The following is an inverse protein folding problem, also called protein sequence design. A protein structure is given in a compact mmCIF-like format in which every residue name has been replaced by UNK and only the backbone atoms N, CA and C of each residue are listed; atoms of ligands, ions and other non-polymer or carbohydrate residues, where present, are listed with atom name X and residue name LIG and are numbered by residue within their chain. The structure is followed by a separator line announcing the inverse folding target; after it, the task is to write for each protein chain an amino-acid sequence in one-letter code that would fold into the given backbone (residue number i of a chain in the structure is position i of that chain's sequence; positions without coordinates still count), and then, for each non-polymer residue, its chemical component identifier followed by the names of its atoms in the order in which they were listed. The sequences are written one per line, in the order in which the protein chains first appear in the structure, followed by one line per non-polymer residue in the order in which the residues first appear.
data_IF_572720805154
#
_entry.id   IF_572720805154
#
_cell.length_a   1.000
_cell.length_b   1.000
_cell.length_c   1.000
_cell.angle_alpha   90.00
_cell.angle_beta   90.00
_cell.angle_gamma   90.00
#
_symmetry.space_group_name_H-M   'P 1'
#
loop_
_entity.id
_entity.type
_entity.pdbx_description
1 polymer ?
#
# COMPACT_ATOMS: atom_id res chain seq x y z
N UNK A 1 -55.13 39.48 -14.79
CA UNK A 1 -54.01 39.29 -14.74
C UNK A 1 -52.99 39.16 -13.58
N UNK A 2 -52.33 37.85 -13.13
CA UNK A 2 -51.32 37.83 -12.20
C UNK A 2 -50.77 36.83 -12.19
N UNK A 3 -49.81 36.43 -12.75
CA UNK A 3 -48.75 35.05 -13.08
C UNK A 3 -47.80 35.34 -12.35
N UNK A 4 -47.92 34.21 -11.45
CA UNK A 4 -47.01 33.71 -10.47
C UNK A 4 -46.55 32.11 -11.14
N UNK A 5 -45.18 32.34 -11.17
CA UNK A 5 -44.57 31.21 -11.65
C UNK A 5 -43.63 30.95 -10.93
N UNK A 6 -43.88 29.70 -9.34
CA UNK A 6 -42.69 29.93 -8.24
C UNK A 6 -41.18 28.74 -9.06
N UNK A 7 -40.77 29.23 -9.75
CA UNK A 7 -39.47 28.17 -9.92
C UNK A 7 -39.07 27.78 -8.73
N UNK A 8 -39.02 26.80 -8.08
CA UNK A 8 -38.73 26.52 -6.96
C UNK A 8 -37.31 26.07 -7.94
N UNK A 9 -35.92 26.35 -7.60
CA UNK A 9 -34.40 26.33 -7.87
C UNK A 9 -33.76 25.21 -6.96
N UNK A 10 -33.39 24.25 -7.08
CA UNK A 10 -33.19 23.33 -6.30
C UNK A 10 -31.52 23.30 -6.77
N UNK A 11 -30.70 23.80 -5.81
CA UNK A 11 -29.75 24.13 -5.31
C UNK A 11 -28.60 22.56 -4.86
N UNK A 12 -28.58 21.37 -6.16
CA UNK A 12 -27.53 20.47 -5.13
C UNK A 12 -26.10 21.43 -5.00
N UNK A 13 -25.80 21.29 -3.53
CA UNK A 13 -24.61 21.46 -3.31
C UNK A 13 -23.95 20.20 -3.52
N UNK A 14 -22.92 19.76 -4.18
CA UNK A 14 -22.01 19.12 -3.94
C UNK A 14 -21.08 19.14 -3.28
N UNK A 15 -21.36 19.20 -2.05
CA UNK A 15 -19.92 18.98 -1.35
C UNK A 15 -19.00 17.98 -1.29
N UNK A 16 -18.07 17.69 -2.67
CA UNK A 16 -17.15 16.86 -2.96
C UNK A 16 -16.12 16.71 -1.18
N UNK A 17 -16.53 15.57 -0.30
CA UNK A 17 -15.77 15.52 0.69
C UNK A 17 -14.69 15.05 0.20
N UNK A 18 -13.89 15.66 0.21
CA UNK A 18 -12.37 15.77 0.10
C UNK A 18 -11.83 14.70 1.24
N UNK A 19 -11.47 13.47 0.97
CA UNK A 19 -10.98 12.82 1.80
C UNK A 19 -9.96 12.64 2.55
N UNK A 20 -9.78 12.78 3.32
CA UNK A 20 -8.53 13.19 3.96
C UNK A 20 -7.71 11.66 4.35
N UNK A 21 -6.72 12.42 3.38
CA UNK A 21 -5.19 11.68 3.06
C UNK A 21 -4.38 11.49 4.39
N UNK A 22 -5.04 10.03 4.22
CA UNK A 22 -4.37 9.60 5.98
C UNK A 22 -3.50 8.79 5.73
N UNK A 23 -3.09 8.13 4.57
CA UNK A 23 -1.90 7.36 3.88
C UNK A 23 -0.70 8.71 3.89
N UNK A 24 -0.79 9.93 4.23
CA UNK A 24 0.75 11.04 4.26
C UNK A 24 0.96 11.28 5.66
N UNK A 25 2.35 11.19 5.36
CA UNK A 25 2.82 11.95 7.51
C UNK A 25 2.94 13.60 7.37
N UNK A 26 2.78 14.01 5.47
CA UNK A 26 2.51 15.72 6.02
C UNK A 26 4.21 16.48 5.68
N UNK A 27 3.91 17.38 6.02
CA UNK A 27 5.57 18.17 5.81
C UNK A 27 5.90 18.41 7.39
N UNK A 28 4.91 18.49 8.62
CA UNK A 28 5.30 18.03 9.77
C UNK A 28 6.61 17.77 10.73
N UNK A 29 7.46 17.67 10.94
CA UNK A 29 8.36 17.29 11.59
C UNK A 29 8.51 17.60 13.25
N UNK A 30 8.54 16.63 14.10
CA UNK A 30 8.13 15.55 13.68
C UNK A 30 6.97 15.43 13.34
N UNK A 31 6.31 14.58 12.50
CA UNK A 31 4.54 14.30 11.93
C UNK A 31 4.01 13.66 13.00
N UNK A 32 2.54 14.40 13.33
CA UNK A 32 1.75 14.03 14.38
C UNK A 32 0.72 12.85 13.88
N UNK A 33 0.73 12.77 12.52
CA UNK A 33 0.48 11.39 11.67
C UNK A 33 0.32 10.34 12.10
N UNK A 34 -0.49 9.60 13.13
CA UNK A 34 -0.19 8.00 13.39
C UNK A 34 0.68 7.23 12.58
N UNK A 35 1.59 6.26 12.93
CA UNK A 35 2.23 5.31 12.38
C UNK A 35 3.50 5.92 11.49
N UNK A 36 3.85 7.67 11.88
CA UNK A 36 5.08 8.18 10.63
C UNK A 36 6.03 8.29 12.04
N UNK A 37 6.24 7.89 12.91
CA UNK A 37 7.42 7.94 13.90
C UNK A 37 8.36 6.82 13.25
N UNK A 38 8.22 6.08 12.53
CA UNK A 38 9.44 5.27 11.67
C UNK A 38 10.69 6.01 10.70
N UNK A 39 11.12 7.14 11.03
CA UNK A 39 11.82 8.14 9.93
C UNK A 39 12.82 7.44 9.49
N UNK A 40 12.92 7.02 8.11
CA UNK A 40 14.03 6.52 7.59
C UNK A 40 15.04 7.69 6.98
N UNK A 41 16.56 7.25 7.25
CA UNK A 41 17.54 8.24 7.01
C UNK A 41 18.60 7.48 5.62
N UNK A 42 17.21 6.91 4.41
CA UNK A 42 18.31 6.74 3.45
C UNK A 42 18.81 5.13 3.70
N UNK A 43 18.16 4.33 4.18
CA UNK A 43 18.84 2.73 4.62
C UNK A 43 18.82 1.55 2.97
N UNK A 44 18.11 2.20 2.15
CA UNK A 44 18.53 1.64 0.78
C UNK A 44 19.02 2.54 0.06
N UNK A 45 19.81 3.40 0.38
CA UNK A 45 20.76 4.81 -0.53
C UNK A 45 19.65 5.50 -0.96
N UNK A 46 18.38 5.21 -0.78
CA UNK A 46 17.22 6.07 -0.70
C UNK A 46 16.05 5.84 0.83
N UNK A 47 15.24 6.52 1.44
CA UNK A 47 14.26 6.24 2.40
C UNK A 47 13.80 5.06 1.73
N UNK A 48 13.55 3.93 2.83
CA UNK A 48 12.96 2.92 2.67
C UNK A 48 12.34 1.93 3.91
N UNK A 49 11.61 1.53 3.63
CA UNK A 49 10.85 0.45 4.72
C UNK A 49 10.22 -0.87 3.71
N UNK A 50 10.89 -2.05 4.54
CA UNK A 50 11.02 -3.21 4.24
C UNK A 50 10.44 -4.55 5.24
N UNK A 51 9.23 -4.85 5.26
CA UNK A 51 8.40 -5.40 6.07
C UNK A 51 7.93 -6.92 5.67
N UNK A 52 7.80 -8.06 6.53
CA UNK A 52 6.86 -9.09 6.49
C UNK A 52 5.80 -9.01 7.31
N UNK A 53 4.55 -9.88 6.73
CA UNK A 53 3.21 -9.80 7.44
C UNK A 53 2.77 -11.22 7.00
N UNK A 54 2.56 -11.76 8.29
CA UNK A 54 1.89 -13.64 8.50
C UNK A 54 0.42 -13.02 9.00
N UNK A 55 0.08 -14.21 7.60
CA UNK A 55 -1.18 -14.51 7.70
C UNK A 55 -1.53 -15.94 8.27
N UNK A 56 -1.81 -16.02 9.70
CA UNK A 56 -2.28 -17.84 10.20
C UNK A 56 -3.92 -17.62 9.68
N UNK A 57 -3.92 -19.11 9.99
CA UNK A 57 -5.58 -19.36 10.04
C UNK A 57 -6.64 -19.39 8.79
N UNK A 58 -5.77 -19.64 7.29
CA UNK A 58 -6.57 -20.56 6.45
C UNK A 58 -6.57 -21.62 6.62
N UNK A 59 -7.71 -22.44 5.99
CA UNK A 59 -8.30 -23.55 5.41
C UNK A 59 -6.72 -24.42 4.64
N UNK A 60 -5.76 -23.44 4.14
CA UNK A 60 -4.50 -24.14 3.75
C UNK A 60 -3.98 -22.87 3.26
N UNK A 61 -2.26 -22.76 3.28
CA UNK A 61 -0.88 -21.74 2.53
C UNK A 61 -1.44 -21.27 2.00
N UNK A 62 -2.13 -21.71 0.56
CA UNK A 62 -2.30 -21.59 -0.65
C UNK A 62 -3.13 -20.59 -1.20
N UNK A 63 -4.41 -20.89 -0.06
CA UNK A 63 -5.51 -20.11 -0.03
C UNK A 63 -5.46 -18.70 0.43
N UNK A 64 -4.40 -18.54 1.41
CA UNK A 64 -4.10 -17.99 2.62
C UNK A 64 -3.33 -16.80 1.65
N UNK A 65 -2.04 -16.98 1.01
CA UNK A 65 -1.83 -16.44 -0.15
C UNK A 65 -1.99 -15.62 -1.07
N UNK A 66 -3.35 -16.68 -1.54
CA UNK A 66 -4.13 -16.07 -2.99
C UNK A 66 -5.50 -15.00 -2.34
N UNK A 67 -5.72 -15.11 -1.07
CA UNK A 67 -6.88 -14.29 -0.27
C UNK A 67 -6.21 -13.08 -0.35
N UNK A 68 -4.61 -13.06 0.67
CA UNK A 68 -3.60 -12.00 0.33
C UNK A 68 -3.57 -10.94 -0.45
N UNK A 69 -2.92 -11.96 -1.67
CA UNK A 69 -2.57 -11.17 -2.89
C UNK A 69 -4.21 -10.55 -3.33
N UNK A 70 -5.14 -11.26 -3.35
CA UNK A 70 -6.06 -10.77 -4.19
C UNK A 70 -7.06 -9.20 -3.74
N UNK A 71 -6.47 -8.90 -1.80
CA UNK A 71 -7.50 -7.91 -1.36
C UNK A 71 -6.20 -7.05 -1.60
N UNK A 72 -5.08 -7.16 -1.51
CA UNK A 72 -3.96 -5.95 -1.65
C UNK A 72 -4.02 -5.50 -3.23
N UNK A 73 -3.87 -6.61 -4.20
CA UNK A 73 -4.51 -6.51 -5.22
C UNK A 73 -5.67 -5.42 -6.08
N UNK A 74 -6.69 -5.75 -5.01
CA UNK A 74 -8.18 -4.92 -5.06
C UNK A 74 -7.96 -3.65 -4.16
N UNK A 75 -7.26 -3.50 -3.23
CA UNK A 75 -7.00 -1.84 -2.62
C UNK A 75 -6.23 -1.09 -3.49
N UNK A 76 -5.03 -1.59 -4.44
CA UNK A 76 -4.50 -1.10 -5.40
C UNK A 76 -4.96 -0.79 -6.69
N UNK A 77 -6.07 -1.32 -7.29
CA UNK A 77 -6.84 -1.42 -7.89
C UNK A 77 -7.90 -0.05 -7.93
N UNK A 78 -8.42 -0.15 -6.56
CA UNK A 78 -9.34 0.83 -6.11
C UNK A 78 -8.77 2.30 -5.61
N UNK A 79 -7.90 2.02 -5.57
CA UNK A 79 -6.76 3.42 -5.26
C UNK A 79 -6.42 3.66 -3.73
N UNK A 80 -6.97 2.58 -3.11
CA UNK A 80 -6.68 2.80 -1.63
C UNK A 80 -8.32 3.47 -0.77
N UNK A 81 -8.41 3.41 0.44
CA UNK A 81 -9.66 4.34 0.96
C UNK A 81 -9.51 5.68 0.61
N UNK A 82 -8.32 6.15 0.26
CA UNK A 82 -8.35 7.83 0.20
C UNK A 82 -7.93 8.60 -1.56
N UNK A 83 -7.63 7.26 -2.26
CA UNK A 83 -7.43 7.13 -3.73
C UNK A 83 -5.94 7.62 -4.26
N UNK A 84 -5.02 7.44 -3.06
CA UNK A 84 -3.95 7.84 -3.31
C UNK A 84 -2.72 6.71 -3.72
N UNK A 85 -3.26 5.27 -3.79
CA UNK A 85 -2.34 4.34 -4.49
C UNK A 85 -2.65 3.54 -5.59
N UNK A 86 -2.07 3.26 -6.12
CA UNK A 86 -2.66 2.69 -7.57
C UNK A 86 -1.71 1.14 -7.88
N UNK A 87 -2.34 0.21 -8.53
CA UNK A 87 -2.03 -1.32 -9.17
C UNK A 87 -0.76 -0.60 -10.43
N UNK A 88 0.37 -1.77 -10.12
CA UNK A 88 1.07 -1.64 -11.45
C UNK A 88 0.73 -2.16 -12.58
N UNK A 89 1.12 -2.03 -13.60
CA UNK A 89 0.65 -2.96 -14.57
C UNK A 89 1.01 -2.15 -15.97
N UNK A 90 1.18 -3.44 -16.98
CA UNK A 90 1.72 -2.95 -18.12
C UNK A 90 2.58 -3.60 -18.60
N UNK A 91 3.35 -3.25 -19.88
CA UNK A 91 4.36 -3.53 -20.62
C UNK A 91 5.64 -2.17 -19.88
N UNK A 92 6.85 -2.84 -19.89
CA UNK A 92 8.14 -1.53 -19.23
C UNK A 92 8.10 -1.00 -21.07
N UNK A 93 9.30 0.12 -20.73
CA UNK A 93 9.79 0.54 -22.06
C UNK A 93 9.97 -0.45 -23.30
N UNK A 94 10.41 -1.78 -23.28
CA UNK A 94 11.05 -2.88 -23.71
C UNK A 94 9.83 -3.80 -23.97
N UNK A 95 8.74 -4.13 -23.59
CA UNK A 95 7.42 -4.38 -23.92
C UNK A 95 7.44 -6.01 -22.69
N UNK A 96 8.39 -6.03 -21.94
CA UNK A 96 8.11 -6.86 -20.89
C UNK A 96 6.99 -6.60 -20.08
N UNK A 97 5.84 -7.66 -19.76
CA UNK A 97 4.88 -7.48 -18.73
C UNK A 97 4.85 -9.11 -18.29
N UNK A 98 5.51 -8.98 -17.10
CA UNK A 98 5.16 -10.63 -16.55
C UNK A 98 4.05 -10.53 -15.95
N UNK A 99 2.86 -11.71 -15.70
CA UNK A 99 1.98 -11.86 -14.62
C UNK A 99 2.43 -11.85 -13.77
N UNK A 100 1.35 -11.76 -12.60
CA UNK A 100 1.87 -11.69 -11.07
C UNK A 100 1.78 -12.95 -10.66
N UNK A 101 1.20 -14.21 -11.38
CA UNK A 101 1.08 -15.45 -10.85
C UNK A 101 2.49 -15.97 -11.06
N UNK A 102 3.09 -16.64 -10.45
CA UNK A 102 4.16 -17.40 -10.54
C UNK A 102 3.92 -18.38 -10.12
N UNK A 103 2.68 -19.60 -9.98
CA UNK A 103 2.74 -20.79 -9.45
C UNK A 103 3.06 -21.57 -10.31
N UNK A 104 3.60 -21.34 -11.72
CA UNK A 104 3.86 -22.63 -12.60
C UNK A 104 4.74 -22.63 -12.86
N UNK A 105 5.54 -21.82 -12.09
CA UNK A 105 7.32 -22.34 -12.03
C UNK A 105 7.40 -23.08 -11.04
N UNK A 106 6.82 -23.38 -9.87
CA UNK A 106 7.11 -24.07 -8.96
C UNK A 106 7.96 -24.09 -7.71
N UNK A 107 8.38 -22.66 -7.47
CA UNK A 107 9.67 -22.14 -7.00
C UNK A 107 9.67 -22.98 -5.25
N UNK A 108 10.58 -23.63 -5.12
CA UNK A 108 10.72 -24.30 -4.41
C UNK A 108 10.79 -23.83 -2.71
N UNK A 109 10.93 -22.13 -2.80
CA UNK A 109 10.54 -21.30 -1.86
C UNK A 109 9.50 -20.74 -1.26
N UNK A 110 8.15 -21.43 -2.05
CA UNK A 110 7.21 -21.39 -1.98
C UNK A 110 6.43 -19.86 -2.58
N UNK A 111 7.49 -18.91 -3.14
CA UNK A 111 6.55 -17.76 -4.26
C UNK A 111 5.85 -18.01 -4.97
N UNK A 112 4.17 -17.67 -5.00
CA UNK A 112 3.40 -17.53 -5.56
C UNK A 112 3.25 -16.14 -6.16
N UNK A 113 3.08 -15.59 -5.45
CA UNK A 113 2.75 -14.28 -6.60
C UNK A 113 3.71 -13.13 -6.28
N UNK A 114 4.30 -12.32 -7.49
CA UNK A 114 4.82 -11.02 -7.71
C UNK A 114 4.09 -10.23 -8.02
N UNK A 115 4.15 -8.87 -7.90
CA UNK A 115 3.67 -7.55 -8.00
C UNK A 115 3.94 -6.32 -7.37
N UNK A 116 3.47 -4.94 -8.32
CA UNK A 116 3.54 -4.00 -7.83
C UNK A 116 2.35 -2.56 -7.55
N UNK A 117 2.72 -1.95 -7.01
CA UNK A 117 2.18 -0.58 -6.70
C UNK A 117 2.96 0.58 -6.14
N UNK A 118 2.23 2.10 -6.70
CA UNK A 118 2.41 2.62 -5.94
C UNK A 118 1.82 3.46 -4.95
N UNK A 119 2.50 4.72 -4.24
CA UNK A 119 1.75 5.83 -3.34
C UNK A 119 1.96 7.05 -3.54
N UNK A 120 0.93 7.86 -4.26
CA UNK A 120 1.36 9.06 -4.18
C UNK A 120 0.62 10.19 -2.83
N UNK A 121 1.64 10.51 -1.99
CA UNK A 121 1.58 11.67 -1.07
C UNK A 121 0.51 12.80 -1.25
N UNK A 122 0.28 13.15 -0.37
CA UNK A 122 -0.04 14.92 -0.40
C UNK A 122 0.43 16.03 -0.98
N UNK A 123 1.75 15.83 -0.92
CA UNK A 123 3.07 16.47 -1.38
C UNK A 123 3.16 16.25 -2.87
N UNK A 124 2.63 14.89 -3.28
CA UNK A 124 2.91 14.67 -4.80
C UNK A 124 4.24 13.96 -5.08
N UNK A 125 4.51 13.44 -4.00
CA UNK A 125 5.90 12.74 -4.08
C UNK A 125 5.40 11.44 -4.14
N UNK A 126 6.48 10.27 -5.20
CA UNK A 126 5.83 8.70 -6.05
C UNK A 126 6.59 8.13 -4.79
N UNK A 127 6.22 7.29 -4.10
CA UNK A 127 6.61 6.01 -3.65
C UNK A 127 6.61 4.74 -4.35
N UNK A 128 7.59 3.64 -4.85
CA UNK A 128 7.49 2.55 -5.23
C UNK A 128 6.99 1.49 -4.01
N UNK A 129 5.59 0.82 -4.31
CA UNK A 129 5.15 -0.45 -3.53
C UNK A 129 5.92 -1.98 -4.04
N UNK A 130 6.76 -2.89 -3.51
CA UNK A 130 7.07 -4.03 -4.25
C UNK A 130 6.19 -5.15 -3.09
N UNK A 131 6.09 -6.47 -4.05
CA UNK A 131 5.10 -7.12 -3.21
C UNK A 131 5.39 -8.55 -3.50
N UNK A 132 6.10 -9.38 -2.64
CA UNK A 132 5.90 -10.64 -3.00
C UNK A 132 5.04 -11.68 -2.19
N UNK A 133 4.50 -12.15 -2.29
CA UNK A 133 3.41 -13.40 -1.42
C UNK A 133 4.38 -14.89 -1.64
N UNK A 134 4.51 -15.60 -0.73
CA UNK A 134 4.77 -16.77 -0.28
C UNK A 134 3.50 -17.38 0.21
N UNK A 135 3.46 -18.88 -0.21
CA UNK A 135 3.30 -19.96 0.98
C UNK A 135 3.66 -21.10 1.43
N UNK A 136 4.55 -21.00 3.15
CA UNK A 136 5.16 -21.67 3.94
C UNK A 136 4.50 -22.41 4.94
N UNK A 137 4.53 -24.04 4.67
CA UNK A 137 3.86 -25.21 5.42
C UNK A 137 2.38 -25.01 6.31
N UNK A 138 2.31 -23.94 6.97
CA UNK A 138 0.97 -23.71 7.93
C UNK A 138 0.10 -22.49 7.77
N UNK A 139 1.24 -21.25 6.53
CA UNK A 139 0.85 -20.01 7.17
C UNK A 139 1.27 -19.49 5.25
N UNK A 140 0.82 -17.97 4.95
CA UNK A 140 1.22 -17.41 3.91
C UNK A 140 1.94 -16.07 4.51
N UNK A 141 3.09 -15.53 4.18
CA UNK A 141 4.02 -14.51 3.80
C UNK A 141 3.98 -13.40 3.13
N UNK A 142 3.54 -12.32 3.37
CA UNK A 142 3.68 -11.26 2.12
C UNK A 142 5.16 -10.48 2.72
N UNK A 143 6.22 -10.34 1.46
CA UNK A 143 6.99 -9.34 1.91
C UNK A 143 6.58 -8.36 0.93
N UNK A 144 6.72 -6.76 1.63
CA UNK A 144 6.45 -5.81 1.24
C UNK A 144 7.50 -4.62 1.25
N UNK A 145 7.93 -3.94 0.24
CA UNK A 145 8.85 -2.86 0.54
C UNK A 145 8.53 -1.65 -0.28
N UNK A 146 8.81 -0.56 0.74
CA UNK A 146 8.37 0.94 0.19
C UNK A 146 9.51 1.50 0.17
N UNK A 147 9.32 2.00 -0.96
CA UNK A 147 10.91 3.15 -1.13
C UNK A 147 10.66 4.58 -2.09
N UNK A 148 11.26 5.32 -1.56
CA UNK A 148 10.81 6.73 -2.08
C UNK A 148 11.44 6.63 -3.42
N UNK A 149 10.86 7.33 -5.01
CA UNK A 149 11.78 7.42 -6.39
C UNK A 149 12.12 8.66 -6.32
N UNK A 150 12.31 9.51 -5.37
CA UNK A 150 13.02 10.78 -5.10
C UNK A 150 14.57 10.38 -5.13
N UNK A 151 15.29 10.62 -6.42
CA UNK A 151 16.99 10.77 -5.94
C UNK A 151 17.29 11.54 -4.81
N UNK A 152 17.99 10.62 -4.35
CA UNK A 152 18.45 11.17 -2.97
C UNK A 152 17.96 12.07 -1.90
N UNK A 153 16.67 11.38 -1.40
CA UNK A 153 15.60 11.64 -0.79
C UNK A 153 16.67 10.16 0.88
N UNK A 154 16.86 11.32 1.59
CA UNK A 154 17.38 11.73 2.76
C UNK A 154 16.50 11.10 3.91
N UNK A 155 15.23 11.47 3.99
CA UNK A 155 14.19 11.42 4.38
C UNK A 155 13.37 11.27 4.45
N UNK A 156 12.08 10.59 4.69
CA UNK A 156 10.66 10.69 4.74
C UNK A 156 9.62 10.85 5.14
N UNK A 157 9.90 11.66 6.39
CA UNK A 157 9.21 11.95 7.49
C UNK A 157 8.21 10.56 8.08
N UNK A 158 8.73 9.53 8.07
CA UNK A 158 8.05 8.16 7.78
C UNK A 158 7.24 7.39 7.03
N UNK A 159 7.29 7.96 6.13
CA UNK A 159 6.18 7.91 4.91
C UNK A 159 6.46 5.88 4.53
N UNK A 160 7.44 5.90 4.06
CA UNK A 160 7.88 4.59 3.87
C UNK A 160 7.10 3.21 4.65
N UNK A 161 7.11 3.45 5.74
CA UNK A 161 6.42 2.23 6.79
C UNK A 161 4.83 2.76 6.74
N UNK A 162 4.68 4.50 6.74
CA UNK A 162 3.20 4.61 6.91
C UNK A 162 2.35 4.07 5.61
N UNK A 163 2.85 3.92 4.28
CA UNK A 163 2.66 3.26 2.86
C UNK A 163 2.22 1.95 3.33
N UNK A 164 2.87 1.26 4.22
CA UNK A 164 2.71 -0.51 4.77
C UNK A 164 1.53 -0.21 5.59
N UNK A 165 1.86 0.62 6.53
CA UNK A 165 1.05 0.60 7.79
C UNK A 165 -0.29 0.64 7.10
N UNK A 166 -0.47 1.76 6.33
CA UNK A 166 -1.98 2.23 5.95
C UNK A 166 -2.55 0.98 5.41
N UNK A 167 -1.77 0.47 4.52
CA UNK A 167 -2.44 -0.72 3.55
C UNK A 167 -2.76 -1.59 3.87
N UNK A 168 -2.07 -2.19 5.25
CA UNK A 168 -2.19 -3.23 5.61
C UNK A 168 -3.44 -3.61 6.94
N UNK A 169 -3.72 -2.23 6.98
CA UNK A 169 -4.82 -1.63 8.18
C UNK A 169 -6.33 -1.61 7.03
N UNK A 170 -6.02 -1.54 6.14
CA UNK A 170 -7.38 -1.45 5.53
C UNK A 170 -7.37 -2.66 4.46
N UNK A 171 -6.55 -3.52 4.37
CA UNK A 171 -7.01 -5.06 3.77
C UNK A 171 -7.10 -6.03 5.06
N UNK A 172 -8.50 -7.09 4.99
CA UNK A 172 -9.06 -7.67 5.82
C UNK A 172 -7.65 -8.74 6.25
N UNK A 173 -7.29 -8.69 7.78
CA UNK A 173 -6.76 -10.09 8.28
C UNK A 173 -7.81 -11.06 8.56
N UNK A 174 -7.19 -12.08 8.90
CA UNK A 174 -8.11 -13.02 9.37
C UNK A 174 -8.70 -12.64 10.57
N UNK A 175 -9.48 -12.99 10.69
CA UNK A 175 -10.45 -12.37 12.49
C UNK A 175 -10.88 -10.52 12.75
N UNK A 176 -10.60 -9.97 11.11
CA UNK A 176 -11.00 -8.59 11.77
C UNK A 176 -9.89 -7.32 12.17
N UNK A 177 -8.84 -8.25 12.65
CA UNK A 177 -7.81 -7.19 13.10
C UNK A 177 -6.61 -7.64 11.91
N UNK A 178 -5.87 -6.26 11.76
CA UNK A 178 -4.91 -6.43 11.08
C UNK A 178 -3.49 -7.15 11.54
N UNK A 179 -3.00 -8.21 10.45
CA UNK A 179 -1.72 -8.23 11.21
C UNK A 179 -0.64 -7.69 11.14
N UNK A 180 0.14 -8.44 12.24
CA UNK A 180 1.19 -7.72 13.07
C UNK A 180 2.63 -7.53 11.92
N UNK A 181 3.07 -6.78 11.59
CA UNK A 181 4.18 -5.92 10.48
C UNK A 181 5.35 -6.19 11.34
N UNK A 182 6.48 -7.22 10.61
CA UNK A 182 7.34 -7.24 11.18
C UNK A 182 8.68 -6.97 10.42
N UNK A 183 9.16 -5.78 11.00
CA UNK A 183 10.38 -4.77 9.96
C UNK A 183 11.33 -5.73 9.96
N UNK A 184 11.64 -5.87 8.96
CA UNK A 184 13.00 -6.83 7.97
C UNK A 184 14.00 -5.73 7.50
N UNK A 185 13.64 -4.45 7.69
CA UNK A 185 14.98 -3.70 7.12
C UNK A 185 13.89 -2.07 6.90
N UNK A 186 15.42 -1.17 7.05
CA UNK A 186 14.86 0.24 6.98
C UNK A 186 13.72 0.76 8.21
N UNK A 187 12.99 1.36 7.72
CA UNK A 187 11.85 1.98 8.50
C UNK A 187 12.79 2.82 9.45
N UNK A 188 13.62 3.42 9.82
CA UNK A 188 14.17 4.23 10.56
C UNK A 188 14.76 3.19 12.00
N UNK A 189 14.93 2.07 11.48
CA UNK A 189 15.72 1.03 12.50
C UNK A 189 17.22 1.07 12.37
N UNK A 190 17.98 1.19 13.31
CA UNK A 190 19.36 1.77 13.39
C UNK A 190 19.88 0.55 12.76
N UNK A 191 20.84 0.57 11.30
CA UNK A 191 21.63 -0.40 10.84
C UNK A 191 22.52 -0.99 11.10
#
# INVERSE_FOLDING_TARGET
RAFWTLSMLLVLLLFASAAANNSSCGSQQPSAVPDCGHVDHGSCGNACCMVDVHMEHIESPSQAATAMYTSIKQFLVEGGKDGSFAYVTGPDAAGNNPGDNLTQYNIPAGYRYVFQGIHTTSGGFVDTLDFNVKAIDTHAVLRIGSRSDIHGALGDNGQNYKNIAYLIKNVPGPAGAPPPLEIIYGCGKPS
#
